data_IF_346971364885
#
_entry.id   IF_346971364885
#
_cell.length_a   1.000
_cell.length_b   1.000
_cell.length_c   1.000
_cell.angle_alpha   90.00
_cell.angle_beta   90.00
_cell.angle_gamma   90.00
#
_symmetry.space_group_name_H-M   'P 1'
#
loop_
_entity.id
_entity.type
_entity.pdbx_description
1 polymer ?
#
# COMPACT_ATOMS: atom_id res chain seq x y z
N UNK A 1 8.60 -24.88 14.48
CA UNK A 1 9.65 -24.67 14.80
C UNK A 1 9.44 -23.73 16.48
N UNK A 2 9.71 -24.37 17.19
CA UNK A 2 9.42 -23.22 18.66
C UNK A 2 10.84 -22.49 18.72
N UNK A 3 10.24 -21.13 19.24
CA UNK A 3 11.82 -20.31 19.78
C UNK A 3 12.72 -21.18 20.33
N UNK A 4 12.73 -22.31 21.11
CA UNK A 4 13.92 -22.51 21.58
C UNK A 4 14.42 -23.04 20.41
N UNK A 5 13.84 -23.90 19.01
CA UNK A 5 15.08 -24.49 18.24
C UNK A 5 15.56 -23.55 17.68
N UNK A 6 15.03 -21.80 17.45
CA UNK A 6 15.54 -20.75 16.93
C UNK A 6 17.06 -19.98 17.54
N UNK A 7 16.38 -20.66 18.55
CA UNK A 7 17.44 -20.08 19.25
C UNK A 7 18.95 -20.84 19.13
N UNK A 8 18.87 -22.25 19.56
CA UNK A 8 19.73 -23.05 18.89
C UNK A 8 20.45 -23.17 17.85
N UNK A 9 19.54 -22.67 16.41
CA UNK A 9 20.26 -22.27 15.18
C UNK A 9 21.19 -21.40 15.72
N UNK A 10 20.73 -19.88 15.64
CA UNK A 10 21.40 -19.07 15.99
C UNK A 10 22.42 -18.96 17.24
N UNK A 11 22.22 -20.15 18.04
CA UNK A 11 23.86 -20.04 18.82
C UNK A 11 24.49 -20.78 17.93
N UNK A 12 24.13 -22.15 17.32
CA UNK A 12 25.05 -22.87 16.41
C UNK A 12 25.77 -21.79 15.51
N UNK A 13 25.23 -21.27 15.09
CA UNK A 13 25.46 -19.94 13.94
C UNK A 13 26.77 -19.13 14.49
N UNK A 14 26.91 -18.95 15.25
CA UNK A 14 27.55 -17.87 16.21
C UNK A 14 28.72 -18.09 16.46
N UNK A 15 28.64 -19.60 17.22
CA UNK A 15 29.71 -20.16 18.13
C UNK A 15 30.84 -19.85 17.63
N UNK A 16 30.92 -20.03 16.03
CA UNK A 16 32.68 -19.81 15.42
C UNK A 16 33.09 -18.31 14.76
N UNK A 17 31.69 -17.63 14.77
CA UNK A 17 31.39 -16.24 13.40
C UNK A 17 31.67 -15.02 14.77
N UNK A 18 31.03 -14.91 15.82
CA UNK A 18 31.04 -13.78 16.47
C UNK A 18 30.33 -13.95 17.75
N UNK A 19 29.48 -12.89 18.21
CA UNK A 19 29.00 -12.70 19.24
C UNK A 19 27.47 -11.93 18.82
N UNK A 20 26.37 -12.21 19.85
CA UNK A 20 25.09 -11.77 19.69
C UNK A 20 25.24 -10.34 20.62
N UNK A 21 25.49 -9.42 19.75
CA UNK A 21 24.65 -7.83 20.06
C UNK A 21 23.80 -7.27 20.62
N UNK A 22 22.60 -8.35 20.38
CA UNK A 22 21.25 -7.61 21.14
C UNK A 22 20.52 -9.21 20.05
N UNK A 23 19.34 -9.34 20.74
CA UNK A 23 18.02 -10.27 20.60
C UNK A 23 16.77 -9.70 20.63
N UNK A 24 16.23 -9.87 19.19
CA UNK A 24 14.96 -9.42 18.96
C UNK A 24 13.96 -9.96 18.51
N UNK A 25 12.81 -10.38 19.16
CA UNK A 25 11.63 -11.45 18.96
C UNK A 25 10.25 -11.04 18.68
N UNK A 26 9.95 -11.02 17.35
CA UNK A 26 8.87 -11.03 16.87
C UNK A 26 7.95 -12.19 16.83
N UNK A 27 6.65 -11.56 17.11
CA UNK A 27 5.52 -13.02 17.78
C UNK A 27 4.35 -12.32 16.07
N UNK A 28 4.16 -13.72 15.31
CA UNK A 28 3.91 -13.43 14.08
C UNK A 28 2.59 -13.57 14.66
N UNK A 29 1.64 -12.68 14.80
CA UNK A 29 -0.07 -13.04 14.88
C UNK A 29 -0.35 -12.18 13.26
N UNK A 30 -1.18 -13.49 12.95
CA UNK A 30 -1.37 -13.11 11.48
C UNK A 30 -2.97 -11.86 10.78
N UNK A 31 -2.49 -11.39 11.89
CA UNK A 31 -3.40 -10.09 11.78
C UNK A 31 -2.93 -8.50 11.68
N UNK A 32 -1.41 -8.44 11.88
CA UNK A 32 -0.71 -7.13 11.94
C UNK A 32 0.46 -7.59 11.29
N UNK A 33 0.70 -6.75 10.07
CA UNK A 33 1.94 -7.34 8.86
C UNK A 33 3.13 -6.33 9.71
N UNK A 34 2.80 -5.13 10.58
CA UNK A 34 3.75 -4.45 11.12
C UNK A 34 4.58 -5.07 12.06
N UNK A 35 5.99 -4.91 11.26
CA UNK A 35 6.78 -5.59 12.15
C UNK A 35 8.34 -5.08 13.05
N UNK A 36 7.63 -4.01 14.31
CA UNK A 36 8.12 -3.32 15.19
C UNK A 36 9.72 -3.87 15.20
N UNK A 37 9.75 -4.77 15.71
CA UNK A 37 11.29 -5.63 16.41
C UNK A 37 12.12 -5.84 15.51
N UNK A 38 11.92 -6.49 13.94
CA UNK A 38 12.47 -5.81 13.26
C UNK A 38 13.30 -4.30 12.69
N UNK A 39 12.38 -3.60 12.49
CA UNK A 39 13.20 -2.13 12.71
C UNK A 39 14.26 -1.84 13.35
N UNK A 40 13.91 -1.99 14.28
CA UNK A 40 14.64 -1.85 15.77
C UNK A 40 15.98 -2.74 15.43
N UNK A 41 16.22 -4.19 14.96
CA UNK A 41 16.87 -5.21 15.12
C UNK A 41 17.70 -4.31 13.74
N UNK A 42 17.18 -3.83 12.52
CA UNK A 42 17.77 -3.38 12.13
C UNK A 42 18.74 -2.01 11.97
N UNK A 43 18.03 -1.13 12.73
CA UNK A 43 18.83 0.05 13.66
C UNK A 43 19.88 -0.26 13.99
N UNK A 44 19.60 -0.76 15.17
CA UNK A 44 21.08 -1.68 15.93
C UNK A 44 22.10 -2.09 14.94
N UNK A 45 21.75 -3.03 14.38
CA UNK A 45 22.93 -3.52 13.36
C UNK A 45 23.80 -2.21 13.20
N UNK A 46 22.54 -1.15 12.05
CA UNK A 46 23.40 -0.26 11.65
C UNK A 46 24.06 0.67 12.74
N UNK A 47 23.34 0.82 13.44
CA UNK A 47 24.52 1.52 14.79
C UNK A 47 26.13 0.60 15.61
N UNK A 48 25.81 -0.72 15.42
CA UNK A 48 27.10 -1.85 15.54
C UNK A 48 27.59 -2.11 14.79
N UNK A 49 27.48 -1.68 13.54
CA UNK A 49 28.17 -2.35 11.90
C UNK A 49 27.87 -3.38 12.28
N UNK A 50 26.98 -4.21 12.75
CA UNK A 50 26.91 -5.91 12.96
C UNK A 50 25.98 -6.73 11.74
N UNK A 51 26.31 -7.60 11.64
CA UNK A 51 25.54 -8.43 10.92
C UNK A 51 23.99 -8.62 11.58
N UNK A 52 23.03 -8.86 10.53
CA UNK A 52 21.67 -8.91 11.29
C UNK A 52 21.56 -10.79 10.59
N UNK A 53 21.40 -11.71 12.05
CA UNK A 53 21.14 -12.64 11.65
C UNK A 53 19.85 -13.47 11.93
N UNK A 54 19.21 -13.60 10.93
CA UNK A 54 17.70 -14.24 11.07
C UNK A 54 17.79 -15.83 11.07
N UNK A 55 17.09 -15.98 12.57
CA UNK A 55 17.08 -17.43 12.87
C UNK A 55 16.06 -18.57 11.65
N UNK A 56 15.27 -17.95 11.23
CA UNK A 56 14.46 -18.66 10.45
C UNK A 56 14.23 -17.86 9.11
N UNK A 57 14.24 -17.98 7.74
CA UNK A 57 14.10 -17.57 6.65
C UNK A 57 12.45 -17.43 6.18
N UNK A 58 12.05 -18.36 6.48
CA UNK A 58 11.13 -19.35 5.45
C UNK A 58 9.64 -18.56 5.84
N UNK A 59 9.43 -18.15 6.93
CA UNK A 59 8.41 -17.08 7.33
C UNK A 59 8.80 -15.69 6.90
N UNK A 60 9.88 -14.89 6.47
CA UNK A 60 10.15 -13.91 5.57
C UNK A 60 10.51 -14.05 4.57
N UNK A 61 10.97 -14.51 3.78
CA UNK A 61 11.02 -14.94 2.45
C UNK A 61 9.81 -14.86 1.80
N UNK A 62 9.11 -15.42 2.16
CA UNK A 62 7.26 -15.10 1.43
C UNK A 62 6.88 -13.64 1.38
N UNK A 63 7.67 -12.64 1.98
CA UNK A 63 7.09 -11.45 1.73
C UNK A 63 8.69 -10.89 1.08
N UNK A 64 8.07 -10.38 -0.52
CA UNK A 64 8.55 -9.80 -1.70
C UNK A 64 9.74 -8.26 -0.89
N UNK A 65 8.11 -7.23 -0.06
CA UNK A 65 8.60 -6.25 0.05
C UNK A 65 9.45 -6.51 1.31
N UNK A 66 9.04 -7.43 2.18
CA UNK A 66 10.43 -7.74 3.43
C UNK A 66 11.69 -7.94 3.03
N UNK A 67 12.12 -8.56 1.79
CA UNK A 67 13.09 -9.09 1.34
C UNK A 67 13.84 -7.52 0.79
N UNK A 68 13.05 -7.15 0.08
CA UNK A 68 13.32 -5.57 -0.79
C UNK A 68 13.96 -4.31 0.36
N UNK A 69 12.91 -4.48 1.48
CA UNK A 69 13.33 -3.46 2.35
C UNK A 69 14.64 -3.95 3.23
N UNK A 70 14.60 -5.09 3.54
CA UNK A 70 15.70 -5.63 3.87
C UNK A 70 17.34 -5.53 3.32
N UNK A 71 17.03 -5.62 1.70
CA UNK A 71 18.41 -4.94 1.00
C UNK A 71 18.57 -3.80 0.80
N UNK A 72 17.49 -2.88 0.88
CA UNK A 72 17.89 -1.23 0.99
C UNK A 72 17.85 -0.59 2.36
N UNK A 73 18.56 -1.34 3.43
CA UNK A 73 18.48 -0.81 4.87
C UNK A 73 19.94 -0.57 4.63
N UNK A 74 20.67 -1.81 3.71
CA UNK A 74 22.49 -1.32 4.14
C UNK A 74 22.89 -2.42 4.78
N UNK A 75 22.21 -3.50 5.72
CA UNK A 75 23.52 -4.05 6.66
C UNK A 75 23.05 -4.95 6.21
N UNK A 76 24.24 -5.88 6.44
CA UNK A 76 24.57 -7.14 5.52
C UNK A 76 23.47 -8.02 6.23
N UNK A 77 23.19 -9.28 5.75
CA UNK A 77 22.12 -10.21 6.45
C UNK A 77 22.33 -11.42 6.00
N UNK A 78 22.45 -12.41 7.05
CA UNK A 78 22.49 -13.49 7.10
C UNK A 78 21.59 -14.54 7.79
N UNK A 79 21.17 -15.59 7.52
CA UNK A 79 20.29 -16.61 8.01
C UNK A 79 20.45 -17.78 8.47
N UNK A 80 19.93 -18.20 9.55
CA UNK A 80 20.97 -19.17 10.73
C UNK A 80 20.74 -20.76 9.66
N UNK A 81 19.45 -20.78 9.09
CA UNK A 81 18.64 -22.21 8.60
C UNK A 81 18.79 -21.87 6.94
N UNK A 82 19.85 -21.12 6.31
CA UNK A 82 20.02 -21.01 5.27
C UNK A 82 21.07 -20.09 5.03
N UNK A 83 22.34 -20.79 5.31
CA UNK A 83 23.74 -19.64 5.55
C UNK A 83 24.12 -19.64 4.15
N UNK A 84 24.23 -20.38 3.24
CA UNK A 84 24.31 -19.56 1.79
C UNK A 84 23.74 -18.66 1.27
N UNK A 85 22.65 -18.11 1.82
CA UNK A 85 21.70 -16.68 1.34
C UNK A 85 22.07 -15.26 1.97
N UNK A 86 23.47 -15.61 1.11
CA UNK A 86 24.76 -14.29 1.46
C UNK A 86 23.23 -12.85 0.72
N UNK A 87 23.59 -11.83 0.80
CA UNK A 87 23.06 -10.61 -0.16
C UNK A 87 22.69 -10.73 -1.68
N UNK A 88 23.24 -11.29 -2.15
CA UNK A 88 23.14 -11.60 -3.79
C UNK A 88 22.05 -12.52 -3.95
N UNK A 89 22.14 -13.50 -3.36
CA UNK A 89 21.07 -14.72 -3.28
C UNK A 89 19.74 -14.28 -2.52
N UNK A 90 19.87 -13.49 -1.71
CA UNK A 90 18.78 -12.65 -1.47
C UNK A 90 18.17 -11.76 -2.55
N UNK A 91 18.91 -11.19 -3.01
CA UNK A 91 18.54 -10.35 -4.39
C UNK A 91 17.90 -11.24 -5.42
N UNK A 92 18.23 -12.63 -5.60
CA UNK A 92 17.90 -12.82 -6.76
C UNK A 92 16.06 -13.29 -6.22
N UNK A 93 16.29 -13.96 -5.18
CA UNK A 93 14.70 -14.43 -4.61
C UNK A 93 14.33 -13.90 -5.02
N UNK A 94 14.18 -12.55 -4.02
CA UNK A 94 13.69 -10.70 -4.32
C UNK A 94 12.86 -11.04 -5.40
N UNK A 95 13.72 -10.94 -6.44
CA UNK A 95 13.23 -10.55 -8.00
C UNK A 95 12.34 -11.29 -8.52
N UNK A 96 12.96 -13.37 -8.21
CA UNK A 96 12.00 -14.02 -8.47
C UNK A 96 10.60 -14.22 -7.89
N UNK A 97 10.35 -13.83 -6.59
CA UNK A 97 9.25 -13.58 -6.28
C UNK A 97 8.37 -12.74 -6.60
N UNK A 98 9.02 -11.30 -6.95
CA UNK A 98 8.72 -10.26 -7.69
C UNK A 98 7.99 -10.80 -9.23
N UNK A 99 8.50 -11.44 -9.76
CA UNK A 99 8.73 -11.95 -10.99
C UNK A 99 6.96 -13.02 -11.19
N UNK A 100 7.25 -13.24 -10.28
CA UNK A 100 5.95 -14.36 -9.86
C UNK A 100 4.87 -14.10 -9.51
N UNK A 101 4.85 -12.73 -8.51
CA UNK A 101 3.72 -11.96 -7.96
C UNK A 101 3.19 -11.75 -9.16
N UNK A 102 3.92 -10.69 -10.03
CA UNK A 102 3.32 -10.64 -11.62
C UNK A 102 3.36 -10.98 -12.41
N UNK A 103 3.61 -12.34 -12.09
CA UNK A 103 2.92 -13.26 -13.53
C UNK A 103 1.09 -13.80 -12.57
N UNK A 104 1.24 -13.98 -11.55
CA UNK A 104 0.16 -14.44 -10.73
C UNK A 104 -0.98 -13.45 -10.66
N UNK A 105 -0.52 -12.02 -10.40
CA UNK A 105 -1.29 -10.87 -10.84
C UNK A 105 -2.41 -10.70 -12.58
N UNK A 106 -1.17 -10.85 -13.41
CA UNK A 106 -1.48 -10.56 -14.73
C UNK A 106 -2.25 -11.90 -15.17
N UNK A 107 -2.19 -13.06 -14.89
CA UNK A 107 -3.03 -14.51 -15.18
C UNK A 107 -4.48 -14.15 -14.22
N UNK A 108 -4.32 -13.70 -12.89
CA UNK A 108 -5.55 -13.25 -12.25
C UNK A 108 -6.18 -12.04 -13.42
N UNK A 109 -5.27 -10.72 -13.84
CA UNK A 109 -6.43 -9.70 -14.58
C UNK A 109 -7.09 -10.58 -15.73
N UNK A 110 -6.14 -10.98 -16.49
CA UNK A 110 -6.53 -11.89 -17.90
C UNK A 110 -7.88 -13.02 -17.59
N UNK A 111 -8.02 -13.53 -16.83
CA UNK A 111 -9.31 -14.59 -16.19
C UNK A 111 -10.54 -14.22 -15.53
N UNK A 112 -9.96 -12.75 -14.81
CA UNK A 112 -10.86 -11.62 -14.86
C UNK A 112 -11.75 -11.02 -15.72
N UNK A 113 -11.17 -10.73 -16.93
CA UNK A 113 -11.18 -10.03 -18.08
C UNK A 113 -11.87 -11.09 -19.10
N UNK A 114 -11.41 -12.07 -19.11
CA UNK A 114 -12.34 -13.60 -19.84
C UNK A 114 -13.52 -13.37 -19.10
N UNK A 115 -13.72 -14.14 -17.88
CA UNK A 115 -14.71 -13.90 -17.00
C UNK A 115 -16.01 -12.62 -17.42
N UNK A 116 -15.44 -11.64 -17.11
CA UNK A 116 -16.34 -10.56 -17.80
C UNK A 116 -16.79 -10.34 -19.40
N UNK A 117 -15.71 -10.69 -19.89
CA UNK A 117 -16.20 -10.80 -21.92
C UNK A 117 -17.56 -11.84 -21.75
N UNK A 118 -16.95 -12.84 -21.19
CA UNK A 118 -17.95 -14.07 -21.09
C UNK A 118 -19.77 -13.36 -20.16
N UNK A 119 -19.64 -12.30 -19.50
CA UNK A 119 -21.08 -11.47 -18.98
C UNK A 119 -21.02 -11.70 -17.83
N UNK A 120 -19.77 -12.76 -17.03
CA UNK A 120 -19.89 -12.87 -15.55
C UNK A 120 -19.95 -11.66 -14.63
N UNK A 121 -20.65 -11.60 -13.73
CA UNK A 121 -20.70 -10.29 -12.77
C UNK A 121 -19.43 -10.55 -12.06
N UNK A 122 -18.98 -9.43 -11.43
CA UNK A 122 -17.83 -9.48 -10.70
C UNK A 122 -17.63 -8.70 -9.52
N UNK A 123 -17.18 -8.96 -8.42
CA UNK A 123 -17.00 -7.71 -7.51
C UNK A 123 -18.68 -6.98 -7.13
N UNK A 124 -18.68 -5.85 -7.02
CA UNK A 124 -19.52 -5.23 -6.65
C UNK A 124 -20.85 -5.00 -7.56
N UNK A 125 -20.73 -5.37 -8.39
CA UNK A 125 -21.73 -5.87 -9.31
C UNK A 125 -22.71 -7.32 -9.60
N UNK A 126 -22.14 -8.10 -8.78
CA UNK A 126 -22.58 -9.11 -8.60
C UNK A 126 -24.21 -8.60 -7.57
N UNK A 127 -25.50 -9.67 -8.27
CA UNK A 127 -26.60 -9.07 -7.74
C UNK A 127 -26.80 -9.43 -6.49
N UNK A 128 -26.32 -10.09 -6.13
CA UNK A 128 -26.42 -10.65 -4.48
C UNK A 128 -25.99 -10.51 -3.72
N UNK A 129 -24.53 -9.12 -4.13
CA UNK A 129 -24.12 -7.92 -3.03
C UNK A 129 -24.69 -7.00 -3.02
N UNK A 130 -25.87 -6.59 -3.47
CA UNK A 130 -26.20 -5.50 -4.13
C UNK A 130 -26.52 -4.63 -2.33
N UNK A 131 -27.39 -5.63 -1.44
CA UNK A 131 -27.17 -5.16 -0.21
C UNK A 131 -26.30 -4.65 0.53
N UNK A 132 -25.09 -5.35 -0.05
CA UNK A 132 -23.65 -5.01 0.68
C UNK A 132 -22.92 -3.96 0.46
N UNK A 133 -23.19 -3.88 -1.31
CA UNK A 133 -22.93 -2.36 -1.92
C UNK A 133 -23.55 -1.25 -1.37
N UNK A 134 -24.79 -1.31 -1.26
CA UNK A 134 -25.88 -0.31 -0.19
C UNK A 134 -25.19 0.02 1.17
N UNK A 135 -25.06 -0.81 1.40
CA UNK A 135 -24.72 -0.61 3.25
C UNK A 135 -23.11 -0.07 3.14
N UNK A 136 -22.20 -0.21 2.35
CA UNK A 136 -20.71 0.09 1.93
C UNK A 136 -20.90 2.07 1.53
N UNK A 137 -21.81 1.91 0.32
CA UNK A 137 -21.79 3.47 0.03
C UNK A 137 -22.75 4.39 1.03
N UNK A 138 -23.72 3.94 1.89
CA UNK A 138 -23.84 4.62 3.07
C UNK A 138 -23.17 4.80 4.24
N UNK A 139 -21.75 3.99 4.38
CA UNK A 139 -20.75 4.03 5.05
C UNK A 139 -19.97 5.43 4.72
N UNK A 140 -19.94 4.92 3.20
CA UNK A 140 -18.72 5.81 2.89
C UNK A 140 -19.34 7.70 2.68
N UNK A 141 -20.23 7.53 2.32
CA UNK A 141 -21.31 9.03 1.98
C UNK A 141 -20.53 10.06 3.09
N UNK A 142 -20.60 9.69 4.54
CA UNK A 142 -19.94 11.14 5.37
C UNK A 142 -18.63 11.68 4.81
N UNK A 143 -17.86 10.50 4.68
CA UNK A 143 -16.22 10.67 4.33
C UNK A 143 -16.20 10.95 2.79
N UNK A 144 -17.26 10.66 1.82
CA UNK A 144 -17.19 11.43 0.52
C UNK A 144 -17.47 12.46 0.76
N UNK A 145 -18.96 12.83 1.37
CA UNK A 145 -18.91 14.14 1.27
C UNK A 145 -17.79 15.61 2.29
N UNK A 146 -17.36 14.82 2.70
CA UNK A 146 -16.00 15.49 4.09
C UNK A 146 -14.86 15.80 2.55
N UNK A 147 -14.55 14.42 1.90
CA UNK A 147 -13.51 15.06 0.99
C UNK A 147 -14.13 15.83 -0.18
N UNK A 148 -15.37 15.97 -0.68
CA UNK A 148 -16.00 17.01 -1.48
C UNK A 148 -16.24 18.33 -1.09
N UNK A 149 -16.20 18.45 0.37
CA UNK A 149 -16.22 20.46 1.21
C UNK A 149 -14.52 20.53 0.78
N UNK A 150 -13.67 19.57 1.40
CA UNK A 150 -12.36 20.28 1.31
C UNK A 150 -11.96 20.34 0.22
N UNK A 151 -12.34 19.92 -1.05
CA UNK A 151 -11.54 20.23 -1.96
C UNK A 151 -12.86 21.28 -2.83
N UNK A 152 -13.83 21.84 -1.93
CA UNK A 152 -14.86 22.44 -2.87
C UNK A 152 -13.64 24.09 -2.29
N UNK A 153 -13.54 23.51 -0.76
CA UNK A 153 -12.75 25.03 -0.41
C UNK A 153 -11.76 25.76 -0.65
N UNK A 154 -10.74 24.22 -1.34
CA UNK A 154 -9.87 24.93 -2.38
C UNK A 154 -10.04 25.47 -3.79
N UNK A 155 -10.88 24.90 -4.18
CA UNK A 155 -11.28 25.33 -5.87
C UNK A 155 -12.15 26.69 -5.78
N UNK A 156 -12.75 26.93 -4.64
CA UNK A 156 -13.71 28.03 -4.20
C UNK A 156 -13.32 29.55 -4.78
N UNK A 157 -12.24 30.04 -4.89
CA UNK A 157 -11.45 30.87 -4.79
C UNK A 157 -11.20 31.08 -6.24
N UNK A 158 -10.89 30.09 -7.11
CA UNK A 158 -10.88 30.24 -8.53
C UNK A 158 -12.28 30.46 -9.43
N UNK A 159 -12.93 29.46 -8.59
CA UNK A 159 -14.22 29.75 -8.83
C UNK A 159 -14.85 31.18 -9.23
N UNK A 160 -14.75 31.65 -7.98
CA UNK A 160 -15.31 33.28 -7.60
C UNK A 160 -14.51 34.08 -8.64
N UNK A 161 -13.38 33.63 -8.76
CA UNK A 161 -12.41 34.65 -9.60
C UNK A 161 -13.18 35.06 -11.19
N UNK A 162 -13.18 33.66 -11.62
CA UNK A 162 -13.89 33.43 -12.51
C UNK A 162 -15.05 33.96 -13.00
N UNK A 163 -15.82 34.18 -12.16
CA UNK A 163 -17.44 34.71 -11.85
C UNK A 163 -17.63 35.83 -11.94
N UNK A 164 -16.48 36.10 -11.05
CA UNK A 164 -16.54 37.72 -11.06
C UNK A 164 -16.24 38.57 -12.33
N UNK A 165 -15.58 37.73 -13.41
CA UNK A 165 -15.62 38.44 -14.87
C UNK A 165 -17.03 37.79 -15.49
N UNK A 166 -18.16 37.92 -15.13
CA UNK A 166 -19.66 37.68 -15.46
C UNK A 166 -19.54 36.38 -16.93
N UNK A 167 -18.24 35.35 -15.97
CA UNK A 167 -18.96 34.17 -16.66
C UNK A 167 -19.94 33.29 -16.26
N UNK A 168 -20.66 32.07 -17.26
CA UNK A 168 -21.72 31.31 -16.91
C UNK A 168 -20.92 30.09 -16.21
N UNK A 169 -22.04 29.70 -15.99
CA UNK A 169 -21.19 28.12 -14.94
C UNK A 169 -21.11 27.23 -15.87
N UNK A 170 -21.56 27.14 -16.97
CA UNK A 170 -20.75 26.51 -18.23
C UNK A 170 -19.20 27.00 -18.52
N UNK A 171 -18.70 28.32 -18.92
CA UNK A 171 -17.66 28.85 -18.73
C UNK A 171 -16.52 28.39 -17.78
N UNK A 172 -17.38 28.91 -16.65
CA UNK A 172 -16.20 28.55 -15.13
C UNK A 172 -16.15 26.45 -15.61
N UNK A 173 -16.55 26.05 -15.84
CA UNK A 173 -16.77 24.78 -15.80
C UNK A 173 -15.76 24.29 -17.25
N UNK A 174 -15.88 24.84 -18.16
CA UNK A 174 -14.49 24.81 -19.31
C UNK A 174 -13.37 25.75 -18.94
N UNK A 175 -13.15 26.50 -18.22
CA UNK A 175 -11.55 27.05 -17.92
C UNK A 175 -11.46 26.43 -16.67
N UNK A 176 -12.32 25.70 -15.76
CA UNK A 176 -11.50 24.49 -15.16
C UNK A 176 -11.12 22.99 -15.81
N UNK A 177 -11.65 23.09 -16.63
CA UNK A 177 -11.23 21.63 -16.94
C UNK A 177 -10.01 22.07 -18.07
N UNK A 178 -10.04 23.04 -18.67
CA UNK A 178 -8.63 23.46 -19.64
C UNK A 178 -7.59 23.68 -18.76
N UNK A 179 -8.05 24.30 -17.31
CA UNK A 179 -6.34 24.54 -16.65
C UNK A 179 -6.45 23.12 -15.56
N UNK A 180 -7.04 21.84 -15.90
CA UNK A 180 -6.46 20.83 -15.72
C UNK A 180 -6.88 20.31 -14.32
N UNK A 181 -7.95 21.13 -13.75
CA UNK A 181 -8.52 21.12 -12.32
C UNK A 181 -9.51 20.06 -12.53
N UNK A 182 -9.29 18.95 -11.64
CA UNK A 182 -10.01 17.65 -11.90
C UNK A 182 -10.96 17.85 -10.58
N UNK A 183 -12.34 17.34 -10.45
CA UNK A 183 -13.23 17.69 -9.26
C UNK A 183 -13.12 16.75 -8.57
N UNK A 184 -13.35 16.71 -7.26
CA UNK A 184 -13.20 16.08 -6.07
C UNK A 184 -13.18 14.10 -6.21
N UNK A 185 -13.51 13.49 -7.58
CA UNK A 185 -14.00 12.10 -7.79
C UNK A 185 -13.13 12.09 -8.56
N UNK A 186 -11.86 13.21 -9.39
CA UNK A 186 -11.51 13.18 -10.70
C UNK A 186 -11.64 13.06 -11.89
N UNK A 187 -13.05 13.95 -11.66
CA UNK A 187 -14.00 13.84 -13.34
C UNK A 187 -14.06 15.28 -13.56
N UNK A 188 -14.72 15.25 -14.81
CA UNK A 188 -14.46 16.89 -15.47
C UNK A 188 -15.43 17.18 -15.40
N UNK A 189 -15.50 19.12 -15.00
CA UNK A 189 -16.44 20.17 -14.47
C UNK A 189 -17.11 19.85 -15.83
N UNK A 190 -19.01 20.17 -15.07
CA UNK A 190 -19.70 20.37 -15.62
C UNK A 190 -20.71 21.81 -14.90
N UNK A 191 -21.50 22.46 -15.72
CA UNK A 191 -22.49 23.45 -15.21
C UNK A 191 -22.90 23.10 -13.73
N UNK A 192 -23.35 21.96 -13.55
CA UNK A 192 -24.32 21.30 -12.67
C UNK A 192 -23.30 20.92 -11.35
N UNK A 193 -21.93 20.46 -11.65
CA UNK A 193 -20.76 20.81 -10.48
C UNK A 193 -20.34 21.59 -9.92
N UNK A 194 -20.23 22.29 -11.07
CA UNK A 194 -20.02 24.00 -10.32
C UNK A 194 -20.82 24.70 -9.51
N UNK A 195 -22.31 24.78 -10.30
CA UNK A 195 -23.50 24.28 -9.25
C UNK A 195 -23.54 24.21 -7.63
N UNK A 196 -23.59 22.76 -7.86
CA UNK A 196 -23.00 21.70 -6.74
C UNK A 196 -22.15 22.50 -5.59
N UNK A 197 -20.98 22.75 -6.04
CA UNK A 197 -19.99 23.89 -5.16
C UNK A 197 -20.58 24.86 -4.47
N UNK A 198 -21.03 25.71 -5.12
CA UNK A 198 -21.92 27.05 -4.44
C UNK A 198 -23.17 26.35 -3.30
N UNK A 199 -23.55 25.19 -3.48
CA UNK A 199 -25.00 24.69 -2.96
C UNK A 199 -24.29 24.11 -1.61
N UNK A 200 -23.08 23.19 -1.48
CA UNK A 200 -21.95 22.47 -0.86
C UNK A 200 -21.92 23.49 0.85
N UNK A 201 -21.49 25.18 -0.03
CA UNK A 201 -20.81 25.63 0.82
C UNK A 201 -21.88 26.99 1.08
N UNK A 202 -22.88 27.09 0.79
CA UNK A 202 -23.79 28.03 1.44
C UNK A 202 -24.67 27.33 2.49
N UNK A 203 -24.44 26.24 2.56
CA UNK A 203 -25.19 24.88 3.51
C UNK A 203 -24.57 24.58 4.60
N UNK A 204 -23.02 25.11 5.21
CA UNK A 204 -22.12 25.14 5.86
C UNK A 204 -21.67 26.24 6.82
#
# INVERSE_FOLDING_TARGET
MGLEAQRAAVAAHVLDRGEVVAEFVEVESGKRADRPELARALAEAKRAGAVLLIAKLDRLARNVAFIANLLESGVEVTAADMPEANRFVLHIMAAVAEQEGRAISERTKAALAAAKARGVKLGWSIPERASEQRQAARKGAAVNKARALAHAENVLPVVEQIRAGGASLRQIAAELNARGIKTARGGEWYATTVQNIFNLTCRS
#
